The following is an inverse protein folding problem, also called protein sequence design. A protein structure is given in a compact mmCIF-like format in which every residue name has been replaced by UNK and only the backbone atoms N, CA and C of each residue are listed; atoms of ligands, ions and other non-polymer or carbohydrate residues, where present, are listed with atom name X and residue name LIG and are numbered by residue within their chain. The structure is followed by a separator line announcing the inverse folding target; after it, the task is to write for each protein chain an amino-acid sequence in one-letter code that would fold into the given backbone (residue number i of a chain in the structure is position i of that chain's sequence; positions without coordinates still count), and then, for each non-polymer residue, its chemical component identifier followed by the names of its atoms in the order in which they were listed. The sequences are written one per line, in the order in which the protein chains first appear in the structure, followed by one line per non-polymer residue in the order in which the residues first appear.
data_IF_033491258693
#
_entry.id   IF_033491258693
#
_cell.length_a   1.000
_cell.length_b   1.000
_cell.length_c   1.000
_cell.angle_alpha   90.00
_cell.angle_beta   90.00
_cell.angle_gamma   90.00
#
_symmetry.space_group_name_H-M   'P 1'
#
loop_
_entity.id
_entity.type
_entity.pdbx_description
1 polymer ?
#
# COMPACT_ATOMS: atom_id res chain seq x y z
N UNK A 1 -32.36 9.59 -18.96
CA UNK A 1 -31.32 8.97 -19.38
C UNK A 1 -30.58 9.00 -20.52
N UNK A 2 -29.32 9.15 -19.79
CA UNK A 2 -28.23 10.21 -21.00
C UNK A 2 -27.82 8.77 -21.69
N UNK A 3 -28.19 8.41 -23.22
CA UNK A 3 -27.63 7.33 -23.97
C UNK A 3 -26.10 7.58 -24.21
N UNK A 4 -25.61 6.37 -23.44
CA UNK A 4 -24.05 6.13 -23.89
C UNK A 4 -23.50 6.44 -22.45
N UNK A 5 -24.04 6.81 -21.44
CA UNK A 5 -22.97 7.22 -19.93
C UNK A 5 -22.55 6.25 -19.52
N UNK A 6 -21.83 6.22 -19.56
CA UNK A 6 -20.13 5.23 -18.65
C UNK A 6 -20.66 5.04 -17.34
N UNK A 7 -20.70 6.33 -16.52
CA UNK A 7 -21.77 6.27 -15.30
C UNK A 7 -22.53 5.93 -14.96
N UNK A 8 -23.63 6.11 -15.88
CA UNK A 8 -25.10 5.44 -15.90
C UNK A 8 -24.80 3.94 -16.00
N UNK A 9 -24.08 3.49 -16.81
CA UNK A 9 -23.91 1.91 -16.93
C UNK A 9 -23.73 1.54 -15.64
N UNK A 10 -22.49 1.48 -14.98
CA UNK A 10 -22.37 1.65 -13.65
C UNK A 10 -23.23 1.45 -12.56
N UNK A 11 -23.87 2.69 -12.29
CA UNK A 11 -24.51 2.93 -11.36
C UNK A 11 -25.97 1.76 -11.71
N UNK A 12 -26.22 2.14 -13.17
CA UNK A 12 -27.30 1.04 -13.01
C UNK A 12 -27.30 -0.31 -13.42
N UNK A 13 -25.87 -1.28 -12.60
CA UNK A 13 -25.66 -2.48 -12.92
C UNK A 13 -25.36 -2.89 -14.25
N UNK A 14 -25.60 -2.12 -15.53
CA UNK A 14 -25.31 -2.75 -16.92
C UNK A 14 -23.82 -3.11 -17.14
N UNK A 15 -22.78 -2.29 -15.98
CA UNK A 15 -21.72 -2.45 -16.23
C UNK A 15 -21.30 -2.61 -14.63
N UNK A 16 -20.05 -3.61 -14.32
CA UNK A 16 -19.51 -4.12 -12.63
C UNK A 16 -18.23 -4.17 -13.18
N UNK A 17 -17.43 -4.15 -11.53
CA UNK A 17 -16.32 -4.73 -11.51
C UNK A 17 -16.59 -5.85 -10.52
N UNK A 18 -15.69 -6.95 -11.88
CA UNK A 18 -16.32 -8.48 -11.31
C UNK A 18 -14.91 -8.98 -10.41
N UNK A 19 -15.72 -9.80 -9.34
CA UNK A 19 -15.04 -10.27 -7.90
C UNK A 19 -14.53 -11.47 -8.52
N UNK A 20 -13.19 -11.48 -8.02
CA UNK A 20 -12.64 -12.59 -8.74
C UNK A 20 -12.91 -13.88 -7.83
N UNK A 21 -13.70 -14.90 -8.21
CA UNK A 21 -14.32 -16.20 -7.94
C UNK A 21 -13.31 -17.15 -6.87
N UNK A 22 -11.96 -16.93 -7.18
CA UNK A 22 -11.31 -17.58 -6.05
C UNK A 22 -9.76 -16.36 -5.72
N UNK A 23 -9.52 -16.67 -4.27
CA UNK A 23 -8.81 -15.85 -3.43
C UNK A 23 -7.34 -16.77 -3.52
N UNK A 24 -6.31 -16.40 -3.99
CA UNK A 24 -4.89 -17.00 -3.86
C UNK A 24 -4.47 -16.88 -2.65
N UNK A 25 -4.17 -17.71 -1.95
CA UNK A 25 -3.92 -18.64 -0.58
C UNK A 25 -2.87 -17.81 0.05
N UNK A 26 -2.61 -17.59 0.95
CA UNK A 26 -1.19 -16.96 1.40
C UNK A 26 -0.34 -18.21 1.90
N UNK A 27 1.03 -17.64 1.45
CA UNK A 27 2.62 -19.31 1.24
C UNK A 27 2.49 -18.98 3.03
N UNK A 28 2.77 -20.55 3.28
CA UNK A 28 2.64 -20.84 5.17
C UNK A 28 4.73 -20.00 4.97
N UNK A 29 4.78 -18.76 6.35
CA UNK A 29 6.18 -18.55 6.55
C UNK A 29 6.38 -17.03 5.52
N UNK A 30 5.79 -16.67 4.35
CA UNK A 30 5.90 -15.59 3.37
C UNK A 30 4.83 -14.18 4.11
N UNK A 31 5.60 -13.61 4.31
CA UNK A 31 4.89 -12.57 5.50
C UNK A 31 6.16 -11.19 5.95
N UNK A 32 5.77 -9.84 6.02
CA UNK A 32 6.01 -9.05 6.41
C UNK A 32 5.34 -8.51 8.05
N UNK A 33 5.86 -9.09 9.00
CA UNK A 33 5.65 -8.56 10.45
C UNK A 33 5.82 -7.36 10.94
N UNK A 34 5.11 -6.68 10.89
CA UNK A 34 5.36 -5.21 12.01
C UNK A 34 4.71 -5.51 13.37
N UNK A 35 6.04 -5.31 14.57
CA UNK A 35 5.44 -6.00 15.78
C UNK A 35 5.41 -4.17 16.64
N UNK A 36 4.65 -4.18 17.42
CA UNK A 36 4.40 -3.41 18.61
C UNK A 36 4.16 -1.66 17.86
N UNK A 37 3.98 -1.65 17.19
CA UNK A 37 3.67 -0.22 16.08
C UNK A 37 3.04 1.06 17.03
N UNK A 38 3.53 2.29 17.32
CA UNK A 38 3.05 3.27 17.90
C UNK A 38 3.34 4.09 17.51
N UNK A 39 3.01 4.40 16.41
CA UNK A 39 3.52 6.06 15.01
C UNK A 39 1.73 6.40 15.29
N UNK A 40 2.13 7.35 15.78
CA UNK A 40 0.72 8.33 15.81
C UNK A 40 -0.03 7.61 17.46
N UNK A 41 -1.13 7.57 16.60
CA UNK A 41 -2.30 6.56 17.12
C UNK A 41 -2.36 5.45 17.25
N UNK A 42 -1.52 4.55 17.00
CA UNK A 42 -1.50 3.24 17.10
C UNK A 42 -0.88 3.00 17.98
N UNK A 43 -1.93 1.98 18.54
CA UNK A 43 -2.46 1.52 19.98
C UNK A 43 -1.22 -0.30 20.38
N UNK A 44 0.02 0.28 19.98
CA UNK A 44 0.82 -1.05 19.93
C UNK A 44 0.69 -2.29 18.90
N UNK A 45 0.14 -2.38 18.44
CA UNK A 45 -0.52 -3.24 17.36
C UNK A 45 0.57 -3.73 16.48
N UNK A 46 0.33 -5.50 16.18
CA UNK A 46 1.54 -6.23 15.94
C UNK A 46 0.63 -6.52 14.36
N UNK A 47 1.21 -6.37 13.20
CA UNK A 47 0.46 -6.88 11.78
C UNK A 47 1.12 -7.67 10.99
N UNK A 48 -0.02 -8.69 10.52
CA UNK A 48 0.79 -9.62 9.16
C UNK A 48 0.61 -8.94 7.98
N UNK A 49 1.66 -8.84 7.02
CA UNK A 49 1.18 -8.50 5.99
C UNK A 49 1.69 -9.84 4.85
N UNK A 50 0.78 -10.51 4.38
CA UNK A 50 1.40 -11.67 3.88
C UNK A 50 2.19 -11.00 2.31
N UNK A 51 3.04 -11.75 1.77
CA UNK A 51 3.60 -11.85 0.57
C UNK A 51 2.88 -12.28 -0.33
N UNK A 52 3.33 -12.06 -1.59
CA UNK A 52 2.61 -12.71 -2.78
C UNK A 52 0.78 -12.89 -3.09
N UNK A 53 0.79 -11.32 -1.86
CA UNK A 53 -1.25 -11.35 -2.35
C UNK A 53 -1.43 -10.17 -2.42
N UNK A 54 -2.21 -9.58 -3.12
CA UNK A 54 -3.15 -8.49 -2.83
C UNK A 54 -4.04 -8.45 -1.51
N UNK A 55 -2.74 -7.59 -0.65
CA UNK A 55 -3.71 -6.90 0.69
C UNK A 55 -3.65 -5.51 0.69
N UNK A 56 -5.02 -5.27 0.93
CA UNK A 56 -5.81 -3.86 1.12
C UNK A 56 -6.00 -3.21 2.79
N UNK A 57 -5.27 -2.86 2.97
CA UNK A 57 -5.60 -1.91 4.61
C UNK A 57 -6.49 -1.05 3.99
N UNK A 58 -7.58 -1.57 5.40
CA UNK A 58 -9.10 -0.54 5.03
C UNK A 58 -9.20 0.08 6.61
N UNK A 59 -10.53 1.03 6.80
CA UNK A 59 -11.10 1.34 7.67
C UNK A 59 -11.06 2.90 7.64
N UNK A 60 -11.83 3.73 8.65
CA UNK A 60 -12.05 5.02 8.65
C UNK A 60 -11.42 6.07 8.43
N UNK A 61 -11.17 7.00 8.26
CA UNK A 61 -10.27 8.45 8.00
C UNK A 61 -9.66 8.19 9.61
N UNK A 62 -8.78 8.36 9.67
CA UNK A 62 -7.96 8.52 11.30
C UNK A 62 -7.62 7.65 11.98
N UNK A 63 -8.00 6.40 11.27
CA UNK A 63 -7.79 4.51 11.80
C UNK A 63 -6.54 3.92 11.93
N UNK A 64 -5.75 5.00 11.47
CA UNK A 64 -3.47 4.58 11.58
C UNK A 64 -3.61 3.75 10.24
N UNK A 65 -4.52 3.98 9.36
CA UNK A 65 -3.82 3.40 7.36
C UNK A 65 -2.81 3.62 7.35
N UNK A 66 -2.61 4.99 7.23
CA UNK A 66 -1.66 5.65 6.61
C UNK A 66 -0.35 5.93 7.79
N UNK A 67 -0.69 5.38 9.00
CA UNK A 67 0.33 6.12 10.29
C UNK A 67 1.42 4.17 10.06
N UNK A 68 0.60 3.26 9.85
CA UNK A 68 0.84 1.88 9.03
C UNK A 68 1.73 1.77 8.26
N UNK A 69 1.21 1.74 6.79
CA UNK A 69 1.93 1.72 5.85
C UNK A 69 2.77 2.86 5.04
N UNK A 70 1.92 3.64 5.40
CA UNK A 70 2.95 5.11 4.76
C UNK A 70 3.89 5.49 5.96
N UNK A 71 3.72 5.52 6.91
CA UNK A 71 4.59 5.54 7.88
C UNK A 71 5.42 4.90 8.91
N UNK A 72 5.38 3.43 9.16
CA UNK A 72 6.32 2.42 9.21
C UNK A 72 6.77 1.75 7.92
N UNK A 73 5.78 1.06 7.28
CA UNK A 73 6.18 -0.08 7.25
C UNK A 73 6.85 0.33 5.30
N UNK A 74 6.43 1.92 4.12
CA UNK A 74 6.86 2.03 3.49
C UNK A 74 8.15 2.39 3.61
N UNK A 75 8.78 3.10 4.32
CA UNK A 75 9.81 3.80 5.00
C UNK A 75 10.65 2.67 5.18
N UNK A 76 10.58 2.07 6.31
CA UNK A 76 11.30 0.67 6.61
C UNK A 76 11.44 -0.28 5.63
N UNK A 77 11.00 -0.32 4.49
CA UNK A 77 11.21 -1.06 3.33
C UNK A 77 12.74 -0.37 2.45
N UNK A 78 11.86 1.16 2.49
CA UNK A 78 13.43 2.09 1.89
C UNK A 78 14.38 2.37 2.47
N UNK A 79 14.78 2.03 3.21
CA UNK A 79 15.96 2.03 4.44
C UNK A 79 16.59 0.93 4.16
N UNK A 80 15.84 -0.67 4.29
CA UNK A 80 16.65 -1.66 4.49
C UNK A 80 16.93 -2.06 2.99
N UNK A 81 16.18 -1.73 1.71
CA UNK A 81 15.82 -1.83 0.39
C UNK A 81 16.76 -0.98 -0.16
N UNK A 82 16.68 0.28 -0.06
CA UNK A 82 17.77 1.13 -1.07
C UNK A 82 18.50 1.97 -0.02
N UNK A 83 18.88 1.87 0.84
CA UNK A 83 19.74 2.62 1.91
C UNK A 83 18.86 4.02 1.79
N UNK A 84 17.90 4.21 1.86
CA UNK A 84 17.53 5.82 1.60
C UNK A 84 17.52 6.47 2.80
N UNK A 85 17.48 7.87 2.96
CA UNK A 85 17.21 8.54 4.32
C UNK A 85 16.17 8.44 4.88
N UNK A 86 15.25 7.72 4.83
CA UNK A 86 14.10 7.66 5.39
C UNK A 86 13.67 6.64 7.22
N UNK A 87 13.10 7.71 7.66
CA UNK A 87 12.92 7.30 9.41
C UNK A 87 12.03 6.64 9.37
N UNK A 88 11.62 5.30 9.52
CA UNK A 88 10.07 4.63 9.90
C UNK A 88 9.83 5.07 11.60
N UNK A 89 8.44 5.41 11.20
CA UNK A 89 7.93 5.62 12.78
C UNK A 89 7.64 4.61 13.40
N UNK A 90 7.51 5.13 14.75
CA UNK A 90 7.75 4.32 15.94
C UNK A 90 7.32 2.76 15.68
N UNK A 91 8.04 1.61 15.77
CA UNK A 91 7.41 0.50 15.93
C UNK A 91 8.73 -0.27 16.84
N UNK A 92 8.54 -1.59 17.20
CA UNK A 92 9.47 -2.57 18.10
C UNK A 92 10.31 -2.77 16.95
N UNK A 93 10.38 -3.90 16.17
CA UNK A 93 10.75 -4.57 15.18
C UNK A 93 10.34 -4.63 13.50
N UNK A 94 10.59 -4.98 12.24
CA UNK A 94 9.81 -5.79 11.82
C UNK A 94 10.19 -6.79 10.67
N UNK A 95 9.54 -7.97 11.08
CA UNK A 95 10.38 -9.26 10.62
C UNK A 95 9.98 -9.35 9.04
N UNK A 96 10.76 -10.45 8.69
CA UNK A 96 11.11 -10.71 7.11
C UNK A 96 10.97 -9.80 6.00
N UNK A 97 11.43 -8.85 6.34
CA UNK A 97 12.27 -7.74 5.16
C UNK A 97 13.28 -8.39 4.06
N UNK A 98 13.69 -9.61 4.79
CA UNK A 98 14.64 -10.08 3.90
C UNK A 98 14.13 -11.29 3.02
N UNK A 99 12.52 -11.23 2.80
CA UNK A 99 11.77 -11.84 2.00
C UNK A 99 11.48 -11.20 0.57
N UNK A 100 11.75 -10.06 0.41
CA UNK A 100 11.59 -8.58 -0.64
C UNK A 100 12.98 -8.39 -0.89
N UNK A 101 13.25 -7.94 -2.13
CA UNK A 101 14.52 -7.74 -2.78
C UNK A 101 14.35 -6.58 -3.23
N UNK A 102 13.17 -5.85 -3.39
CA UNK A 102 12.65 -4.64 -4.01
C UNK A 102 11.31 -4.01 -3.49
N UNK A 103 11.32 -2.44 -2.54
CA UNK A 103 9.71 -2.05 -2.60
C UNK A 103 10.05 -0.79 -3.55
N UNK A 104 9.08 -0.84 -4.50
CA UNK A 104 8.51 0.29 -5.27
C UNK A 104 6.79 0.79 -4.37
N UNK A 105 7.12 2.17 -4.06
CA UNK A 105 6.50 3.03 -3.30
C UNK A 105 5.34 4.01 -4.13
N UNK A 106 4.32 3.97 -4.48
CA UNK A 106 3.18 4.84 -5.41
C UNK A 106 2.62 5.67 -5.05
N UNK A 107 2.66 6.87 -4.91
CA UNK A 107 1.48 7.79 -4.05
C UNK A 107 1.04 8.75 -5.10
N UNK A 108 0.55 9.60 -5.01
CA UNK A 108 -0.14 10.48 -5.30
C UNK A 108 0.43 12.05 -5.52
N UNK A 109 1.71 11.47 -5.32
CA UNK A 109 2.78 12.62 -5.61
C UNK A 109 3.13 13.27 -7.12
N UNK A 110 3.19 14.40 -7.53
CA UNK A 110 3.32 15.01 -8.75
C UNK A 110 4.21 14.10 -9.35
N UNK A 111 3.99 13.58 -10.66
CA UNK A 111 5.43 13.09 -11.35
C UNK A 111 6.71 13.41 -11.61
N UNK A 112 6.57 14.94 -11.85
CA UNK A 112 7.93 16.22 -11.54
C UNK A 112 7.44 17.40 -11.54
N UNK A 113 7.70 18.13 -10.78
CA UNK A 113 7.48 19.67 -11.27
C UNK A 113 7.47 20.97 -11.76
N UNK A 114 7.67 20.73 -13.12
CA UNK A 114 8.16 20.81 -13.85
C UNK A 114 7.31 20.96 -15.20
N UNK A 115 7.19 21.86 -16.53
CA UNK A 115 6.67 21.89 -17.82
C UNK A 115 7.01 20.73 -18.59
N UNK A 116 8.37 20.05 -18.16
CA UNK A 116 9.29 19.16 -19.15
C UNK A 116 8.88 17.78 -18.76
N UNK A 117 7.91 18.01 -17.15
CA UNK A 117 7.85 16.39 -17.01
C UNK A 117 6.01 15.88 -17.31
N UNK A 118 6.04 14.99 -18.20
CA UNK A 118 5.01 14.77 -19.18
C UNK A 118 4.68 12.89 -18.92
N UNK A 119 3.91 12.11 -19.16
CA UNK A 119 3.47 10.84 -19.53
C UNK A 119 4.91 10.04 -20.18
N UNK A 120 5.23 10.83 -21.61
CA UNK A 120 6.29 10.53 -22.48
C UNK A 120 8.06 10.49 -22.02
N UNK A 121 8.09 11.51 -20.58
CA UNK A 121 9.50 11.10 -20.44
C UNK A 121 9.50 10.90 -18.79
N UNK A 122 8.44 10.07 -18.56
CA UNK A 122 8.40 9.08 -17.36
C UNK A 122 8.95 7.76 -17.41
N UNK A 123 10.34 7.25 -17.14
CA UNK A 123 10.63 6.21 -17.43
C UNK A 123 11.34 5.74 -16.25
#
# INVERSE_FOLDING_TARGET
HTKGSITGDYLAGRRSIAVPEQRMKAKRGRRLRVKGATHNNLQGIDVDVPLGLLTAVTGVSGSGKSSLVSGILAPALQRHLHNADATPGKHKTIDGLDQVDKAIIIDQSPIGRTPRSNPATYT
#
